data_IF_909886808670
#
_entry.id   IF_909886808670
#
_cell.length_a   1.000
_cell.length_b   1.000
_cell.length_c   1.000
_cell.angle_alpha   90.00
_cell.angle_beta   90.00
_cell.angle_gamma   90.00
#
_symmetry.space_group_name_H-M   'P 1'
#
loop_
_entity.id
_entity.type
_entity.pdbx_description
1 polymer ?
#
# COMPACT_ATOMS: atom_id res chain seq x y z
N UNK A 1 -25.78 -26.89 23.90
CA UNK A 1 -26.26 -25.80 23.02
C UNK A 1 -25.27 -25.85 21.74
N UNK A 2 -24.87 -26.43 21.28
CA UNK A 2 -23.49 -26.17 20.07
C UNK A 2 -23.90 -25.10 19.41
N UNK A 3 -23.30 -23.66 19.45
CA UNK A 3 -22.98 -22.84 18.49
C UNK A 3 -22.79 -22.86 17.21
N UNK A 4 -23.33 -23.10 16.09
CA UNK A 4 -23.17 -23.06 14.73
C UNK A 4 -21.98 -22.21 14.62
N UNK A 5 -20.20 -22.57 13.99
CA UNK A 5 -19.56 -21.18 13.86
C UNK A 5 -19.71 -20.26 12.56
N UNK A 6 -19.87 -19.21 12.96
CA UNK A 6 -19.92 -18.55 12.13
C UNK A 6 -19.13 -18.36 11.31
N UNK A 7 -19.37 -19.07 9.76
CA UNK A 7 -18.63 -18.70 8.37
C UNK A 7 -18.63 -17.52 8.33
N UNK A 8 -16.91 -17.37 8.80
CA UNK A 8 -16.73 -15.53 8.54
C UNK A 8 -16.20 -15.81 6.88
N UNK A 9 -16.93 -15.18 6.05
CA UNK A 9 -16.92 -15.39 4.54
C UNK A 9 -16.30 -14.06 4.23
N UNK A 10 -15.04 -14.34 3.63
CA UNK A 10 -13.79 -13.29 3.17
C UNK A 10 -14.81 -12.20 2.31
N UNK A 11 -13.89 -10.79 2.98
CA UNK A 11 -14.05 -9.78 2.26
C UNK A 11 -12.90 -9.52 1.49
N UNK A 12 -13.28 -8.53 0.51
CA UNK A 12 -12.37 -8.37 -0.39
C UNK A 12 -11.79 -6.49 -0.06
N UNK A 13 -10.86 -6.25 0.12
CA UNK A 13 -10.33 -5.25 0.21
C UNK A 13 -9.80 -4.63 -0.97
N UNK A 14 -10.32 -3.55 -1.51
CA UNK A 14 -9.56 -3.10 -3.35
C UNK A 14 -9.20 -1.77 -2.81
N UNK A 15 -7.94 -1.78 -3.29
CA UNK A 15 -6.87 -0.25 -3.75
C UNK A 15 -8.01 0.53 -5.11
N UNK A 16 -9.22 1.46 -4.59
CA UNK A 16 -9.73 1.46 -5.69
C UNK A 16 -9.26 2.71 -6.20
N UNK A 17 -7.98 3.23 -5.65
CA UNK A 17 -7.48 4.85 -6.50
C UNK A 17 -7.39 4.19 -7.54
N UNK A 18 -6.36 3.15 -7.74
CA UNK A 18 -5.72 2.45 -8.86
C UNK A 18 -6.68 2.61 -9.85
N UNK A 19 -7.84 1.76 -9.22
CA UNK A 19 -8.75 1.05 -10.45
C UNK A 19 -9.61 2.64 -11.06
N UNK A 20 -9.87 3.07 -10.48
CA UNK A 20 -10.66 4.80 -10.51
C UNK A 20 -9.48 5.11 -11.97
N UNK A 21 -8.20 5.34 -11.27
CA UNK A 21 -7.18 6.18 -12.47
C UNK A 21 -7.04 5.66 -13.61
N UNK A 22 -7.13 3.81 -13.93
CA UNK A 22 -6.63 3.26 -14.61
C UNK A 22 -7.76 3.79 -15.40
N UNK A 23 -9.22 3.33 -15.03
CA UNK A 23 -10.74 3.48 -15.61
C UNK A 23 -10.53 4.71 -16.25
N UNK A 24 -10.77 5.44 -15.56
CA UNK A 24 -10.94 7.02 -15.81
C UNK A 24 -9.85 7.40 -17.22
N UNK A 25 -8.51 6.93 -17.02
CA UNK A 25 -7.19 7.38 -17.83
C UNK A 25 -7.62 6.82 -19.25
N UNK A 26 -8.31 5.41 -19.12
CA UNK A 26 -8.37 5.00 -20.11
C UNK A 26 -9.59 5.04 -21.24
N UNK A 27 -10.30 6.20 -20.73
CA UNK A 27 -11.58 6.63 -21.43
C UNK A 27 -11.17 8.15 -21.86
N UNK A 28 -10.43 8.56 -21.61
CA UNK A 28 -10.15 10.39 -22.05
C UNK A 28 -10.08 9.99 -23.58
N UNK A 29 -10.30 10.81 -24.03
CA UNK A 29 -10.36 10.90 -25.56
C UNK A 29 -9.84 13.11 -25.56
N UNK A 30 -7.99 13.08 -26.19
CA UNK A 30 -8.00 13.92 -26.98
C UNK A 30 -8.47 14.44 -27.75
N UNK A 31 -8.72 15.73 -27.94
CA UNK A 31 -9.28 16.41 -28.92
C UNK A 31 -8.69 17.61 -29.06
N UNK A 32 -7.86 17.86 -30.47
CA UNK A 32 -6.79 18.63 -31.13
C UNK A 32 -7.26 19.57 -31.74
N UNK A 33 -7.66 20.92 -31.38
CA UNK A 33 -7.89 21.90 -31.64
C UNK A 33 -7.10 22.60 -33.08
N UNK A 34 -6.04 22.28 -33.03
CA UNK A 34 -4.53 22.62 -33.98
C UNK A 34 -4.33 24.38 -32.91
N UNK A 35 -3.51 24.87 -33.34
CA UNK A 35 -2.87 26.30 -32.02
C UNK A 35 -2.71 25.87 -31.25
N UNK A 36 -1.95 24.57 -30.90
CA UNK A 36 -1.46 24.50 -29.61
C UNK A 36 -2.72 24.19 -28.35
N UNK A 37 -3.59 23.74 -28.96
CA UNK A 37 -5.30 23.72 -28.10
C UNK A 37 -5.57 21.87 -28.15
N UNK A 38 -4.78 21.41 -27.11
CA UNK A 38 -5.16 20.07 -26.86
C UNK A 38 -6.38 20.07 -25.67
N UNK A 39 -7.97 19.43 -26.11
CA UNK A 39 -9.14 19.40 -25.11
C UNK A 39 -8.99 17.81 -24.76
N UNK A 40 -8.52 17.68 -23.09
CA UNK A 40 -9.31 16.15 -23.06
C UNK A 40 -10.44 16.05 -22.33
N UNK A 41 -11.11 15.41 -23.03
CA UNK A 41 -12.45 14.85 -22.45
C UNK A 41 -12.78 13.26 -21.81
N UNK A 42 -13.63 13.02 -21.41
CA UNK A 42 -14.41 12.30 -20.99
C UNK A 42 -15.74 11.79 -20.48
N UNK A 43 -16.73 10.55 -21.24
CA UNK A 43 -17.93 10.88 -20.70
C UNK A 43 -18.04 10.10 -19.25
N UNK A 44 -18.50 10.67 -18.52
CA UNK A 44 -18.73 9.95 -17.06
C UNK A 44 -19.40 8.46 -16.74
N UNK A 45 -19.96 8.16 -17.96
CA UNK A 45 -21.25 6.68 -18.23
C UNK A 45 -19.96 5.71 -18.66
N UNK A 46 -18.86 6.19 -19.63
CA UNK A 46 -17.93 4.81 -19.88
C UNK A 46 -16.98 4.93 -18.99
N UNK A 47 -16.54 5.68 -18.27
CA UNK A 47 -15.27 5.76 -17.28
C UNK A 47 -16.24 4.74 -15.73
N UNK A 48 -16.97 5.36 -16.10
CA UNK A 48 -17.85 4.62 -14.64
C UNK A 48 -18.03 2.99 -14.93
N UNK A 49 -18.51 2.70 -15.82
CA UNK A 49 -18.78 1.65 -17.00
C UNK A 49 -17.51 0.78 -16.74
N UNK A 50 -16.40 1.29 -17.18
CA UNK A 50 -15.26 0.50 -17.08
C UNK A 50 -14.42 0.82 -15.58
N UNK A 51 -14.62 1.10 -14.66
CA UNK A 51 -14.55 1.19 -13.43
C UNK A 51 -15.73 -0.09 -13.02
N UNK A 52 -16.38 -0.16 -12.78
CA UNK A 52 -17.52 -1.13 -12.45
C UNK A 52 -17.03 -2.79 -13.50
N UNK A 53 -16.73 -2.89 -14.57
CA UNK A 53 -16.60 -3.81 -15.11
C UNK A 53 -14.98 -4.51 -14.89
N UNK A 54 -13.83 -3.38 -14.26
CA UNK A 54 -12.92 -3.84 -13.77
C UNK A 54 -13.11 -3.96 -12.27
N UNK A 55 -13.87 -4.05 -11.43
CA UNK A 55 -14.17 -4.23 -10.39
C UNK A 55 -15.18 -5.99 -10.68
N UNK A 56 -15.90 -6.19 -11.50
CA UNK A 56 -16.74 -7.13 -11.79
C UNK A 56 -15.15 -8.63 -12.31
N UNK A 57 -14.56 -8.07 -12.99
CA UNK A 57 -12.84 -8.84 -13.24
C UNK A 57 -12.65 -9.54 -12.21
N UNK A 58 -12.09 -8.68 -10.88
CA UNK A 58 -11.69 -8.90 -9.69
C UNK A 58 -12.36 -9.53 -8.84
N UNK A 59 -13.80 -9.24 -8.97
CA UNK A 59 -14.38 -10.30 -7.96
C UNK A 59 -15.03 -11.42 -8.88
N UNK A 60 -15.09 -12.17 -10.51
CA UNK A 60 -15.02 -13.27 -10.86
C UNK A 60 -13.86 -14.39 -10.79
N UNK A 61 -12.62 -13.74 -9.97
CA UNK A 61 -11.37 -14.72 -9.83
C UNK A 61 -11.36 -15.09 -8.58
N UNK A 62 -12.59 -15.12 -7.66
CA UNK A 62 -12.55 -15.73 -6.37
C UNK A 62 -14.23 -16.11 -6.12
N UNK A 63 -14.06 -17.55 -5.74
CA UNK A 63 -15.28 -18.34 -5.98
C UNK A 63 -16.26 -17.55 -4.94
N UNK A 64 -16.09 -17.32 -3.43
CA UNK A 64 -16.82 -16.93 -2.86
C UNK A 64 -16.42 -15.63 -1.78
N UNK A 65 -17.08 -14.86 -1.73
CA UNK A 65 -16.65 -13.72 -0.36
C UNK A 65 -17.99 -13.01 -0.29
N UNK A 66 -17.85 -12.49 0.80
CA UNK A 66 -18.98 -12.06 1.52
C UNK A 66 -19.44 -9.76 0.72
N UNK A 67 -18.21 -9.45 0.82
CA UNK A 67 -18.63 -8.25 -0.40
C UNK A 67 -17.15 -7.44 -0.59
N UNK A 68 -17.39 -6.66 -1.27
CA UNK A 68 -15.62 -5.90 -1.70
C UNK A 68 -15.91 -4.18 -0.49
N UNK A 69 -15.04 -4.13 -0.37
CA UNK A 69 -14.55 -2.71 0.31
C UNK A 69 -13.95 -1.72 -0.39
N UNK A 70 -14.02 -0.63 -0.72
CA UNK A 70 -13.09 0.02 -1.81
C UNK A 70 -12.79 0.57 -0.87
N UNK A 71 -11.37 1.14 -0.65
CA UNK A 71 -10.21 2.25 0.09
C UNK A 71 -9.88 3.09 -1.17
N UNK A 72 -9.97 4.15 -0.82
CA UNK A 72 -9.82 5.59 -1.24
C UNK A 72 -8.27 6.06 -0.26
N UNK A 73 -7.27 6.90 -1.11
CA UNK A 73 -6.72 7.92 -0.15
C UNK A 73 -7.19 9.41 0.43
N UNK A 74 -6.69 9.63 1.41
CA UNK A 74 -7.20 10.87 1.68
C UNK A 74 -6.29 11.70 0.75
N UNK A 75 -6.74 13.30 0.92
CA UNK A 75 -5.88 14.10 0.07
C UNK A 75 -4.87 14.91 0.96
N UNK A 76 -4.51 14.54 2.15
CA UNK A 76 -3.95 14.38 3.16
C UNK A 76 -3.06 13.52 3.43
N UNK A 77 -1.47 13.33 4.04
CA UNK A 77 -1.16 12.26 4.18
C UNK A 77 -0.24 12.45 5.14
N UNK A 78 -0.04 11.94 6.12
CA UNK A 78 0.74 12.37 7.28
C UNK A 78 2.58 12.22 7.16
N UNK A 79 2.94 11.25 6.08
CA UNK A 79 4.20 11.35 5.75
C UNK A 79 5.11 12.62 4.96
N UNK A 80 4.36 13.58 4.38
CA UNK A 80 4.00 14.75 4.75
C UNK A 80 4.66 15.45 5.31
N UNK A 81 4.30 15.41 6.72
CA UNK A 81 4.50 15.98 8.21
C UNK A 81 6.23 15.11 8.45
N UNK A 82 6.70 13.85 8.32
CA UNK A 82 7.91 13.36 8.45
C UNK A 82 9.09 14.34 7.01
N UNK A 83 8.25 13.87 5.94
CA UNK A 83 9.45 14.63 5.11
C UNK A 83 8.43 15.43 3.64
N UNK A 84 8.45 16.47 3.74
CA UNK A 84 7.37 17.15 2.97
C UNK A 84 7.80 16.61 1.52
N UNK A 85 8.90 16.83 0.84
CA UNK A 85 9.15 16.44 -0.79
C UNK A 85 8.43 14.89 -0.62
N UNK A 86 8.12 14.01 0.14
CA UNK A 86 7.51 13.00 -0.42
C UNK A 86 6.36 13.00 -0.70
N UNK A 87 6.21 12.30 -2.17
CA UNK A 87 5.49 12.21 -3.57
C UNK A 87 5.27 13.55 -3.77
N UNK A 88 6.30 14.72 -3.86
CA UNK A 88 6.25 16.19 -4.14
C UNK A 88 6.70 16.03 -5.70
N UNK A 89 7.46 15.33 -5.73
CA UNK A 89 7.62 15.32 -7.90
C UNK A 89 6.06 14.79 -8.56
N UNK A 90 4.84 14.10 -7.60
CA UNK A 90 3.69 13.67 -8.40
C UNK A 90 2.84 14.70 -8.51
N UNK A 91 3.11 15.56 -9.71
CA UNK A 91 2.25 16.52 -9.94
C UNK A 91 1.36 16.02 -11.13
N UNK A 92 0.77 14.94 -11.50
CA UNK A 92 0.16 14.63 -12.30
C UNK A 92 -1.14 14.84 -11.69
N UNK A 93 -1.88 15.47 -12.82
CA UNK A 93 -3.35 15.98 -12.88
C UNK A 93 -4.21 14.35 -12.42
N UNK A 94 -5.45 14.64 -12.03
CA UNK A 94 -6.50 13.13 -11.60
C UNK A 94 -7.12 13.28 -13.23
N UNK A 95 -6.86 12.22 -13.90
CA UNK A 95 -8.39 12.06 -14.96
C UNK A 95 -9.68 12.74 -14.82
N UNK A 96 -10.21 13.18 -16.05
CA UNK A 96 -11.10 13.80 -16.13
C UNK A 96 -12.70 12.74 -15.44
N UNK A 97 -13.27 13.13 -14.76
CA UNK A 97 -14.18 12.53 -14.06
C UNK A 97 -13.54 11.61 -13.01
N UNK A 98 -12.52 11.48 -12.27
CA UNK A 98 -12.32 10.71 -11.33
C UNK A 98 -13.21 10.83 -10.40
N UNK A 99 -13.30 12.31 -9.51
CA UNK A 99 -13.91 12.73 -8.08
C UNK A 99 -15.32 12.17 -8.57
N UNK A 100 -15.77 12.54 -9.76
CA UNK A 100 -17.79 11.73 -10.21
C UNK A 100 -17.75 10.52 -9.83
N UNK A 101 -16.80 9.73 -10.60
CA UNK A 101 -16.46 7.98 -10.19
C UNK A 101 -16.47 7.72 -9.22
N UNK A 102 -15.81 8.24 -8.23
CA UNK A 102 -15.81 8.06 -6.61
C UNK A 102 -16.95 8.31 -5.98
N UNK A 103 -17.64 9.63 -6.12
CA UNK A 103 -19.14 9.65 -5.26
C UNK A 103 -19.97 8.92 -5.78
N UNK A 104 -19.84 8.65 -7.30
CA UNK A 104 -21.13 7.49 -7.63
C UNK A 104 -20.77 5.63 -6.48
N UNK A 105 -19.50 5.51 -6.94
CA UNK A 105 -18.90 4.58 -5.95
C UNK A 105 -19.19 4.25 -4.38
N UNK A 106 -18.90 5.48 -3.76
CA UNK A 106 -19.38 5.82 -2.89
C UNK A 106 -20.96 5.56 -2.21
N UNK A 107 -21.95 5.43 -3.11
CA UNK A 107 -23.45 5.03 -3.34
C UNK A 107 -23.83 3.69 -3.42
N UNK A 108 -22.40 3.18 -3.69
CA UNK A 108 -23.28 1.51 -4.27
C UNK A 108 -22.22 0.34 -3.63
N UNK A 109 -20.88 0.83 -3.08
CA UNK A 109 -20.06 0.10 -2.05
C UNK A 109 -20.08 0.46 -0.75
N UNK A 110 -19.42 -0.21 0.12
CA UNK A 110 -18.70 -0.06 1.13
C UNK A 110 -17.41 0.65 1.28
N UNK A 111 -17.34 1.52 1.26
CA UNK A 111 -15.90 2.87 1.02
C UNK A 111 -15.50 3.04 2.62
N UNK A 112 -14.23 2.87 2.47
CA UNK A 112 -13.06 3.64 3.78
C UNK A 112 -12.47 4.46 3.42
N UNK A 113 -12.55 5.49 3.52
CA UNK A 113 -11.45 6.82 4.14
C UNK A 113 -10.90 6.83 5.25
N UNK A 114 -9.66 6.75 5.30
CA UNK A 114 -8.79 7.27 6.93
C UNK A 114 -8.30 8.26 6.60
N UNK A 115 -8.84 9.51 7.58
CA UNK A 115 -7.78 10.51 7.56
C UNK A 115 -6.77 10.82 7.62
N UNK A 116 -6.01 11.65 7.01
CA UNK A 116 -4.58 11.77 7.17
C UNK A 116 -3.56 10.44 6.47
N UNK A 117 -4.37 9.30 5.90
CA UNK A 117 -3.82 8.14 5.51
C UNK A 117 -3.83 8.03 3.88
N UNK A 118 -3.32 7.04 3.18
CA UNK A 118 -3.52 6.71 1.94
C UNK A 118 -4.25 5.02 2.19
N UNK A 119 -4.45 5.12 0.96
CA UNK A 119 -5.75 3.88 0.40
C UNK A 119 -4.88 2.32 1.14
N UNK A 120 -3.42 2.48 1.29
CA UNK A 120 -2.49 1.21 1.36
C UNK A 120 -2.29 0.99 3.22
N UNK A 121 -2.52 2.25 3.50
CA UNK A 121 -2.48 2.58 5.11
C UNK A 121 -3.79 1.72 5.99
N UNK A 122 -4.76 2.31 5.54
CA UNK A 122 -6.05 2.18 5.91
C UNK A 122 -6.88 0.36 5.37
N UNK A 123 -6.13 -0.19 4.04
CA UNK A 123 -6.53 -1.31 3.96
C UNK A 123 -5.05 -2.46 4.92
N UNK A 124 -4.02 -2.07 4.98
CA UNK A 124 -3.20 -2.47 5.98
C UNK A 124 -3.92 -2.46 7.75
N UNK A 125 -3.82 -1.52 8.07
CA UNK A 125 -5.09 -0.96 9.23
C UNK A 125 -6.12 -2.07 9.49
N UNK A 126 -6.99 -1.95 8.48
CA UNK A 126 -8.18 -3.00 8.75
C UNK A 126 -7.97 -4.65 8.09
N UNK A 127 -6.87 -5.09 7.18
CA UNK A 127 -6.60 -6.29 7.30
C UNK A 127 -6.11 -7.00 8.61
N UNK A 128 -5.20 -5.68 9.45
CA UNK A 128 -4.38 -6.68 10.04
C UNK A 128 -5.34 -6.65 11.13
N UNK A 129 -6.47 -5.74 11.48
CA UNK A 129 -7.54 -5.25 12.67
C UNK A 129 -8.44 -6.82 12.49
N UNK A 130 -8.56 -7.07 11.21
CA UNK A 130 -10.00 -8.21 10.94
C UNK A 130 -9.37 -9.33 10.05
N UNK A 131 -8.49 -10.25 10.36
CA UNK A 131 -7.40 -11.22 9.97
C UNK A 131 -8.78 -12.35 8.87
N UNK A 132 -8.49 -13.14 7.72
CA UNK A 132 -8.80 -13.52 7.04
C UNK A 132 -9.56 -12.84 5.87
N UNK A 133 -9.82 -11.90 5.60
CA UNK A 133 -10.01 -10.80 4.52
C UNK A 133 -8.65 -11.11 3.56
N UNK A 134 -8.86 -10.47 1.93
CA UNK A 134 -7.56 -10.53 0.98
C UNK A 134 -8.12 -9.04 0.42
N UNK A 135 -6.56 -8.70 0.80
CA UNK A 135 -6.34 -7.42 -0.03
C UNK A 135 -5.96 -7.80 -1.56
N UNK A 136 -6.31 -6.98 -2.46
CA UNK A 136 -6.28 -6.66 -3.92
C UNK A 136 -6.14 -5.31 -4.27
N UNK A 137 -4.45 -5.33 -4.66
CA UNK A 137 -3.83 -4.50 -4.94
C UNK A 137 -2.63 -4.71 -5.80
N UNK A 138 -2.56 -4.34 -6.85
CA UNK A 138 -1.04 -3.99 -7.52
C UNK A 138 0.33 -3.73 -7.42
N UNK A 139 -0.16 -2.87 -5.82
CA UNK A 139 1.38 -2.48 -5.08
C UNK A 139 2.02 -3.41 -4.57
N UNK A 140 3.50 -3.11 -4.95
CA UNK A 140 4.30 -4.58 -4.37
C UNK A 140 4.31 -3.99 -2.77
N UNK A 141 4.52 -3.00 -2.29
CA UNK A 141 4.19 -2.42 -0.89
C UNK A 141 3.13 -3.16 0.31
N UNK A 142 2.22 -3.45 -0.34
CA UNK A 142 1.03 -4.16 0.05
C UNK A 142 2.01 -6.00 0.67
N UNK A 143 3.08 -6.06 0.20
CA UNK A 143 3.90 -7.42 0.79
C UNK A 143 4.11 -7.25 1.84
N UNK A 144 3.92 -6.04 2.78
CA UNK A 144 4.42 -5.95 4.29
C UNK A 144 3.13 -6.19 5.33
N UNK A 145 2.11 -6.57 4.55
CA UNK A 145 0.80 -6.97 5.37
C UNK A 145 0.73 -8.47 5.36
N UNK A 146 1.11 -8.78 6.70
CA UNK A 146 0.46 -10.50 6.93
C UNK A 146 -1.14 -10.77 6.28
N UNK A 147 -1.63 -12.08 5.68
CA UNK A 147 -2.61 -12.38 5.13
C UNK A 147 -2.49 -12.75 3.64
N UNK A 148 -3.41 -12.44 3.16
CA UNK A 148 -3.73 -13.30 1.68
C UNK A 148 -3.85 -11.81 1.01
N UNK A 149 -2.95 -11.46 -0.31
CA UNK A 149 -3.11 -10.60 -1.20
C UNK A 149 -2.80 -11.06 -2.30
N UNK A 150 -3.67 -10.61 -3.55
CA UNK A 150 -4.04 -10.58 -4.94
C UNK A 150 -3.43 -9.21 -5.87
N UNK A 151 -2.25 -9.61 -6.21
CA UNK A 151 -1.66 -8.26 -7.33
C UNK A 151 -2.56 -8.06 -8.51
N UNK A 152 -3.50 -8.30 -8.48
CA UNK A 152 -4.25 -8.35 -10.04
C UNK A 152 -3.79 -9.39 -11.10
N UNK A 153 -2.57 -10.32 -10.89
CA UNK A 153 -2.06 -11.22 -11.25
C UNK A 153 -1.90 -12.87 -10.50
N UNK A 154 -1.63 -12.88 -9.27
CA UNK A 154 -0.96 -13.80 -8.39
C UNK A 154 -1.78 -13.43 -6.98
N UNK A 155 -1.73 -14.69 -6.98
CA UNK A 155 -2.83 -14.75 -5.17
C UNK A 155 -1.34 -14.85 -4.09
N UNK A 156 -0.99 -14.45 -2.98
CA UNK A 156 -0.05 -14.72 -2.10
C UNK A 156 -0.70 -14.66 -0.97
N UNK A 157 -0.18 -15.93 0.33
CA UNK A 157 -0.45 -15.83 1.80
C UNK A 157 1.08 -14.99 2.44
N UNK A 158 1.23 -13.76 2.85
CA UNK A 158 2.36 -12.82 3.53
C UNK A 158 2.41 -13.66 4.89
N UNK A 159 3.72 -13.65 5.61
CA UNK A 159 3.45 -14.26 6.63
C UNK A 159 3.96 -12.97 7.61
N UNK A 160 3.56 -13.03 8.85
CA UNK A 160 4.18 -12.03 9.94
C UNK A 160 5.47 -11.21 9.34
N UNK A 161 6.50 -12.35 9.22
CA UNK A 161 7.98 -12.34 9.32
C UNK A 161 8.38 -11.88 7.70
N UNK A 162 7.75 -12.48 6.97
CA UNK A 162 7.88 -11.56 5.64
C UNK A 162 7.46 -10.23 5.14
N UNK A 163 6.09 -10.02 5.90
CA UNK A 163 5.70 -8.62 5.89
C UNK A 163 6.93 -7.65 6.41
N UNK A 164 7.49 -8.16 7.82
CA UNK A 164 8.37 -7.24 8.57
C UNK A 164 9.69 -7.79 7.83
N UNK A 165 10.05 -8.48 6.80
CA UNK A 165 11.29 -8.34 6.13
C UNK A 165 11.30 -7.81 4.82
N UNK A 166 10.44 -7.59 4.30
CA UNK A 166 10.19 -6.56 2.65
C UNK A 166 9.91 -5.38 3.77
N UNK A 167 9.27 -4.50 4.56
CA UNK A 167 9.69 -3.92 5.22
C UNK A 167 11.22 -3.27 5.49
N UNK A 168 11.78 -3.92 5.82
CA UNK A 168 12.96 -3.51 6.06
C UNK A 168 14.09 -3.32 5.15
N UNK A 169 13.60 -4.00 3.92
CA UNK A 169 13.95 -3.74 2.31
C UNK A 169 13.89 -2.57 1.72
N UNK A 170 13.13 -2.41 1.88
CA UNK A 170 11.95 -1.15 1.44
C UNK A 170 12.75 0.11 1.89
N UNK A 171 12.86 -0.23 3.16
CA UNK A 171 14.03 1.06 4.23
C UNK A 171 15.28 1.27 3.82
N UNK A 172 15.83 -0.13 2.96
CA UNK A 172 17.26 -0.04 2.87
C UNK A 172 17.40 0.53 1.21
N UNK A 173 16.42 -0.13 0.58
CA UNK A 173 16.42 0.30 -1.03
C UNK A 173 15.71 1.82 -1.25
N UNK A 174 14.97 2.26 -0.40
CA UNK A 174 14.19 3.35 -0.90
C UNK A 174 13.08 3.19 -1.83
N UNK A 175 12.22 3.97 -2.61
CA UNK A 175 11.45 4.17 -3.37
C UNK A 175 11.66 5.81 -3.86
N UNK A 176 12.20 6.03 -5.62
CA UNK A 176 12.22 7.16 -6.11
C UNK A 176 10.70 7.22 -6.25
N UNK A 177 9.92 6.54 -6.45
CA UNK A 177 8.68 7.10 -6.89
C UNK A 177 8.02 7.71 -5.98
N UNK A 178 7.61 7.32 -4.73
CA UNK A 178 7.36 7.62 -3.20
C UNK A 178 8.39 8.89 -2.40
N UNK A 179 9.56 8.98 -3.29
CA UNK A 179 10.76 10.21 -3.27
C UNK A 179 11.37 10.14 -1.71
N UNK A 180 11.38 9.04 -1.49
CA UNK A 180 12.88 8.40 -0.48
C UNK A 180 13.71 7.61 -0.87
N UNK A 181 15.14 8.12 -0.47
CA UNK A 181 16.56 7.37 -1.00
C UNK A 181 16.53 6.18 -0.70
N UNK A 182 16.35 5.89 0.52
CA UNK A 182 17.20 5.09 0.99
C UNK A 182 18.39 4.68 1.55
N UNK A 183 19.46 3.58 1.16
CA UNK A 183 20.19 3.52 1.41
C UNK A 183 21.41 4.01 -0.24
N UNK A 184 21.94 4.72 -0.55
CA UNK A 184 22.63 5.04 -1.10
C UNK A 184 23.22 4.12 -2.76
N UNK A 185 22.94 4.25 -3.47
CA UNK A 185 22.93 2.96 -4.43
C UNK A 185 22.60 1.26 -3.72
N UNK A 186 21.93 1.64 -3.44
CA UNK A 186 21.27 -0.20 -3.03
C UNK A 186 19.63 0.18 -3.32
N UNK A 187 19.43 -1.13 -4.16
CA UNK A 187 18.43 -1.40 -4.62
C UNK A 187 17.71 -2.81 -3.69
N UNK A 188 16.51 -3.01 -4.10
CA UNK A 188 16.25 -4.59 -3.34
C UNK A 188 17.02 -5.50 -3.10
N UNK A 189 17.30 -5.99 -4.27
CA UNK A 189 18.32 -7.20 -4.71
C UNK A 189 19.57 -7.16 -3.39
N UNK A 190 20.30 -5.89 -3.14
CA UNK A 190 21.23 -5.56 -2.86
C UNK A 190 20.62 -5.40 -1.31
N UNK A 191 19.92 -5.47 -0.93
CA UNK A 191 19.35 -4.90 0.36
C UNK A 191 19.26 -6.18 1.16
N UNK A 192 18.30 -7.46 0.51
CA UNK A 192 18.20 -8.57 0.37
C UNK A 192 19.54 -9.42 0.40
N UNK A 193 20.92 -9.29 -0.22
CA UNK A 193 22.09 -10.10 -0.05
C UNK A 193 22.53 -9.95 1.44
N UNK A 194 22.22 -8.06 1.66
CA UNK A 194 23.07 -8.06 3.18
C UNK A 194 21.98 -8.46 4.11
N UNK A 195 21.07 -8.15 4.21
CA UNK A 195 20.13 -9.01 5.06
C UNK A 195 20.47 -10.68 5.31
N UNK A 196 20.92 -11.23 4.29
CA UNK A 196 20.96 -12.32 4.37
C UNK A 196 22.58 -13.03 4.51
N UNK A 197 23.17 -11.97 4.60
CA UNK A 197 24.82 -12.07 5.53
C UNK A 197 24.71 -11.90 7.00
N UNK A 198 23.96 -10.78 7.30
CA UNK A 198 23.98 -9.75 8.69
C UNK A 198 22.92 -10.04 9.58
N UNK A 199 21.78 -10.85 8.75
CA UNK A 199 20.64 -11.12 9.13
C UNK A 199 19.32 -9.72 9.48
N UNK A 200 17.94 -10.02 9.60
CA UNK A 200 17.38 -9.08 9.92
C UNK A 200 16.79 -8.81 10.59
N UNK A 201 17.55 -7.47 10.97
CA UNK A 201 17.54 -6.84 12.39
C UNK A 201 17.71 -5.28 12.44
N UNK A 202 17.42 -4.39 12.90
CA UNK A 202 17.26 -3.06 12.88
C UNK A 202 18.68 -2.50 13.11
N UNK A 203 19.70 -3.32 13.88
CA UNK A 203 21.17 -3.08 14.05
C UNK A 203 21.83 -3.22 12.06
N UNK A 204 21.46 -3.77 11.45
CA UNK A 204 21.96 -4.45 10.33
C UNK A 204 21.55 -3.30 9.39
N UNK A 205 20.27 -2.46 9.12
CA UNK A 205 20.12 -1.35 8.96
C UNK A 205 21.07 -0.22 9.27
N UNK A 206 21.02 0.84 10.64
CA UNK A 206 21.63 1.44 10.94
C UNK A 206 23.08 1.06 10.41
N UNK A 207 23.49 0.23 10.75
CA UNK A 207 25.15 -0.09 10.35
C UNK A 207 25.41 0.05 8.86
N UNK A 208 24.56 -0.58 7.81
CA UNK A 208 24.88 -0.27 6.49
C UNK A 208 24.57 0.95 6.07
N UNK A 209 23.38 1.91 6.92
CA UNK A 209 23.75 3.58 6.93
C UNK A 209 25.07 4.00 7.45
N UNK A 210 25.11 3.52 8.33
CA UNK A 210 27.18 4.48 9.16
C UNK A 210 27.55 4.33 7.91
N UNK A 211 27.67 2.99 7.23
CA UNK A 211 29.01 3.22 6.21
C UNK A 211 28.81 3.73 5.00
N UNK A 212 27.78 4.51 5.28
CA UNK A 212 27.49 5.28 3.94
C UNK A 212 27.47 6.88 4.45
N UNK A 213 27.71 6.96 5.32
CA UNK A 213 28.25 8.11 6.69
C UNK A 213 27.30 9.50 6.80
N UNK A 214 25.79 8.23 6.47
CA UNK A 214 24.35 8.38 7.10
C UNK A 214 24.14 8.15 8.37
N UNK A 215 23.25 8.95 9.14
CA UNK A 215 23.22 8.00 10.72
C UNK A 215 21.73 7.61 10.61
N UNK A 216 21.70 7.06 12.08
CA UNK A 216 20.35 6.00 12.00
C UNK A 216 19.25 7.02 12.03
N UNK A 217 19.30 8.38 12.58
CA UNK A 217 17.83 9.46 12.07
C UNK A 217 17.21 9.07 10.85
N UNK A 218 18.40 9.23 9.84
CA UNK A 218 18.25 9.06 8.17
C UNK A 218 17.50 7.63 7.84
N UNK A 219 18.07 6.51 8.75
CA UNK A 219 17.44 5.00 8.52
C UNK A 219 16.28 5.10 8.72
N UNK A 220 16.12 5.96 9.76
CA UNK A 220 14.54 5.44 10.88
C UNK A 220 13.57 6.81 10.16
N UNK A 221 13.95 7.48 9.15
CA UNK A 221 12.81 8.31 8.50
C UNK A 221 12.88 7.58 7.46
N UNK A 222 13.99 7.09 6.64
CA UNK A 222 13.17 5.92 5.83
C UNK A 222 12.37 4.45 5.64
N UNK A 223 12.35 4.08 7.09
CA UNK A 223 11.40 3.35 7.46
C UNK A 223 10.25 3.72 8.15
N UNK A 224 9.89 4.56 8.57
CA UNK A 224 9.10 5.49 9.12
C UNK A 224 7.77 5.56 7.17
N UNK A 225 8.73 6.14 6.26
CA UNK A 225 7.86 6.88 5.04
C UNK A 225 7.64 5.26 3.99
N UNK A 226 8.90 4.48 4.79
CA UNK A 226 8.37 2.69 3.92
C UNK A 226 7.40 1.92 4.38
N UNK A 227 6.83 2.53 5.89
CA UNK A 227 5.97 1.28 6.74
C UNK A 227 4.61 1.88 5.92
N UNK A 228 4.07 0.57 5.53
CA UNK A 228 2.37 0.26 5.48
C UNK A 228 1.70 0.47 6.50
N UNK A 229 0.99 1.38 7.07
CA UNK A 229 0.63 0.67 8.42
C UNK A 229 -0.11 -0.77 8.50
N UNK A 230 -0.17 -1.16 9.76
CA UNK A 230 -1.15 -2.16 10.24
C UNK A 230 -1.82 -1.54 11.60
N UNK A 231 -2.83 -2.29 12.04
CA UNK A 231 -3.64 -2.02 13.48
C UNK A 231 -2.58 -1.35 14.33
N UNK A 232 -1.71 -2.41 14.63
CA UNK A 232 -0.70 -1.65 15.77
C UNK A 232 -0.03 -0.43 15.93
N UNK A 233 -0.25 0.08 14.39
CA UNK A 233 0.63 1.35 13.52
C UNK A 233 -0.43 2.43 13.88
N UNK A 234 -1.84 1.96 14.57
CA UNK A 234 -2.91 3.39 14.17
C UNK A 234 -3.22 3.60 15.87
N UNK A 235 -3.39 4.55 16.29
CA UNK A 235 -4.12 5.08 17.96
C UNK A 235 -5.76 5.21 17.57
N UNK A 236 -6.66 4.23 17.58
CA UNK A 236 -8.08 4.22 17.12
C UNK A 236 -8.64 4.94 18.00
N UNK A 237 -8.38 6.07 18.91
CA UNK A 237 -9.04 6.42 19.93
C UNK A 237 -8.64 7.76 19.48
N UNK A 238 -7.69 8.40 19.11
CA UNK A 238 -7.03 9.69 18.43
C UNK A 238 -7.47 10.15 16.93
N UNK A 239 -7.53 8.71 16.23
CA UNK A 239 -7.55 8.68 14.69
C UNK A 239 -6.35 9.06 14.06
N UNK A 240 -5.11 8.65 14.62
CA UNK A 240 -3.65 8.93 14.33
C UNK A 240 -2.69 8.02 13.91
N UNK A 241 -2.08 8.14 13.05
CA UNK A 241 -1.16 7.00 12.67
C UNK A 241 0.12 7.02 14.16
N UNK A 242 0.56 5.93 14.63
CA UNK A 242 1.71 5.80 15.62
C UNK A 242 3.03 5.54 14.85
N UNK A 243 3.36 6.48 14.87
CA UNK A 243 5.00 6.62 13.97
C UNK A 243 5.76 5.30 14.37
N UNK A 244 6.13 4.04 13.53
CA UNK A 244 7.12 3.25 13.74
C UNK A 244 8.57 3.45 14.01
N UNK A 245 8.74 3.01 15.34
CA UNK A 245 9.74 2.84 15.71
C UNK A 245 10.67 1.27 16.53
N UNK A 246 11.78 0.96 15.68
CA UNK A 246 12.13 -0.19 16.60
C UNK A 246 12.39 -0.32 18.26
N UNK A 247 12.20 -1.50 18.45
CA UNK A 247 12.34 -2.08 19.75
C UNK A 247 13.71 -2.04 20.18
N UNK A 248 14.52 -2.02 21.66
CA UNK A 248 15.81 -2.37 21.62
C UNK A 248 16.70 -3.16 20.96
N UNK A 249 15.63 -4.31 20.39
CA UNK A 249 16.65 -5.38 20.05
C UNK A 249 15.65 -6.17 19.11
N UNK A 250 15.02 -5.14 18.05
CA UNK A 250 14.12 -5.64 16.60
C UNK A 250 14.94 -6.60 16.29
N UNK A 251 14.59 -7.56 15.75
CA UNK A 251 15.11 -8.62 15.02
C UNK A 251 13.65 -9.17 14.58
N UNK A 252 13.99 -9.99 13.60
CA UNK A 252 12.88 -10.88 12.69
C UNK A 252 14.02 -12.19 12.39
N UNK A 253 13.10 -13.02 13.32
CA UNK A 253 13.52 -14.62 13.43
C UNK A 253 13.68 -15.55 12.39
N UNK A 254 14.98 -15.87 11.71
CA UNK A 254 14.73 -17.04 11.00
C UNK A 254 14.43 -18.36 11.33
N UNK A 255 12.83 -18.64 11.27
CA UNK A 255 12.88 -19.52 11.70
C UNK A 255 13.09 -20.94 11.09
N UNK A 256 14.44 -20.48 10.16
CA UNK A 256 15.53 -21.80 9.75
C UNK A 256 16.21 -22.27 10.27
N UNK A 257 17.20 -21.28 11.38
CA UNK A 257 18.26 -22.10 12.27
C UNK A 257 17.93 -23.32 13.66
N UNK A 258 17.01 -23.62 13.16
CA UNK A 258 17.23 -25.17 14.29
C UNK A 258 16.71 -26.47 13.29
N UNK A 259 18.05 -26.72 12.90
CA UNK A 259 18.76 -27.93 12.17
C UNK A 259 19.78 -27.69 12.07
N UNK A 260 20.93 -28.04 12.75
CA UNK A 260 22.31 -28.83 13.06
C UNK A 260 21.99 -30.03 13.97
#
# INVERSE_FOLDING_TARGET
>A
MGGCPLIHFMKLLIDCDFIVYKSCAATETEIDFGEDVILVTSKFSEALACTRRELKKISNKFGSFSKMILFFSDSKNFRKQICPDYKGHRNRKKPCGYKRVINKLKTEFEVILMDSLEADDAMGIYATKNPGNCIVSPDKDMKQIPGKLFNLSESFTITKEQGARWHLEQTMAGDSTDGYSGLPGTGVTRAQSVFREKGYCWKTVVDAFKERDLDEEVALMNARLARILTAEDNDFEKQQPILWSPGADYRIDDGARLKT
#
